data_IF_362603216123
#
_entry.id   IF_362603216123
#
_cell.length_a   1.000
_cell.length_b   1.000
_cell.length_c   1.000
_cell.angle_alpha   90.00
_cell.angle_beta   90.00
_cell.angle_gamma   90.00
#
_symmetry.space_group_name_H-M   'P 1'
#
loop_
_entity.id
_entity.type
_entity.pdbx_description
1 polymer ?
#
# COMPACT_ATOMS: atom_id res chain seq x y z
N UNK A 1 -24.78 10.75 12.97
CA UNK A 1 -24.68 10.82 12.07
C UNK A 1 -22.64 11.32 12.05
N UNK A 2 -21.77 10.15 11.65
CA UNK A 2 -20.55 10.50 11.74
C UNK A 2 -20.49 11.26 10.27
N UNK A 3 -19.58 13.22 10.44
CA UNK A 3 -19.67 13.89 9.32
C UNK A 3 -18.65 13.14 8.59
N UNK A 4 -18.55 13.07 7.02
CA UNK A 4 -17.77 12.34 5.56
C UNK A 4 -16.69 13.68 5.82
N UNK A 5 -15.65 13.05 5.03
CA UNK A 5 -14.57 13.97 4.14
C UNK A 5 -13.70 14.58 4.95
N UNK A 6 -12.55 14.16 5.31
CA UNK A 6 -11.09 14.30 5.21
C UNK A 6 -10.63 12.61 5.14
N UNK A 7 -10.46 12.41 4.10
CA UNK A 7 -9.42 10.94 3.65
C UNK A 7 -8.61 10.98 4.85
N UNK A 8 -8.81 10.40 5.95
CA UNK A 8 -7.16 9.77 6.69
C UNK A 8 -5.89 9.83 5.70
N UNK A 9 -4.99 10.64 5.94
CA UNK A 9 -3.57 10.41 5.09
C UNK A 9 -3.21 9.31 5.34
N UNK A 10 -2.79 8.01 4.13
CA UNK A 10 -1.73 7.31 4.60
C UNK A 10 -0.89 7.45 5.51
N UNK A 11 0.07 8.24 5.39
CA UNK A 11 0.76 8.44 6.78
C UNK A 11 0.56 9.82 7.32
N UNK A 12 0.85 10.41 8.29
CA UNK A 12 1.00 11.57 9.15
C UNK A 12 1.79 12.86 8.38
N UNK A 13 3.30 12.10 8.24
CA UNK A 13 4.35 12.96 7.62
C UNK A 13 3.79 14.00 6.11
N UNK A 14 4.08 15.41 6.10
CA UNK A 14 3.92 16.18 5.17
C UNK A 14 4.92 16.44 4.10
N UNK A 15 6.51 16.74 5.25
CA UNK A 15 7.28 17.47 4.22
C UNK A 15 8.59 15.92 4.23
N UNK A 16 9.37 15.97 3.07
CA UNK A 16 10.30 15.03 3.09
C UNK A 16 11.22 14.65 4.07
N UNK A 17 11.07 15.27 5.23
CA UNK A 17 12.28 15.14 6.29
C UNK A 17 11.36 15.30 7.73
N UNK A 18 9.92 14.95 7.64
CA UNK A 18 9.66 14.61 8.36
C UNK A 18 9.71 12.85 8.84
N UNK A 19 9.16 12.12 9.82
CA UNK A 19 9.39 11.02 10.24
C UNK A 19 8.35 10.17 9.88
N UNK A 20 8.34 8.70 9.35
CA UNK A 20 7.27 7.79 9.17
C UNK A 20 8.03 6.91 10.17
N UNK A 21 6.85 6.53 10.95
CA UNK A 21 7.64 5.11 12.07
C UNK A 21 6.64 3.61 11.55
N UNK A 22 6.92 2.91 12.11
CA UNK A 22 6.44 1.51 11.71
C UNK A 22 4.52 2.00 13.09
N UNK A 23 3.69 1.59 12.07
CA UNK A 23 2.44 1.59 12.88
C UNK A 23 2.23 3.02 12.69
N UNK A 24 2.59 3.86 12.16
CA UNK A 24 1.60 5.70 11.44
C UNK A 24 0.67 5.26 10.00
N UNK A 25 1.48 3.92 9.38
CA UNK A 25 0.37 3.82 8.03
C UNK A 25 1.37 3.49 7.36
N UNK A 26 0.92 3.43 5.95
CA UNK A 26 1.44 3.02 4.98
C UNK A 26 0.37 3.19 3.50
N UNK A 27 1.32 1.91 2.40
CA UNK A 27 0.39 2.03 0.97
C UNK A 27 -0.12 0.96 1.36
N UNK A 28 -1.76 1.27 1.00
CA UNK A 28 -2.65 0.45 1.13
C UNK A 28 -2.83 -1.24 0.06
N UNK A 29 -2.58 -2.33 0.73
CA UNK A 29 -2.72 -3.42 0.08
C UNK A 29 -3.69 -4.31 0.03
N UNK A 30 -4.11 -5.10 -0.55
CA UNK A 30 -5.28 -6.57 -0.56
C UNK A 30 -4.08 -7.92 -0.41
N UNK A 31 -4.10 -8.35 0.43
CA UNK A 31 -3.59 -9.56 1.05
C UNK A 31 -4.14 -11.15 0.00
N UNK A 32 -3.27 -11.73 -0.09
CA UNK A 32 -3.93 -13.08 -1.17
C UNK A 32 -4.72 -13.19 -2.16
N UNK A 33 -5.90 -12.69 -2.29
CA UNK A 33 -7.33 -12.60 -3.15
C UNK A 33 -7.28 -10.76 -3.98
N UNK A 34 -7.34 -10.37 -4.59
CA UNK A 34 -7.42 -9.25 -5.45
C UNK A 34 -8.76 -8.93 -5.22
N UNK A 35 -9.71 -10.03 -4.99
CA UNK A 35 -11.20 -9.98 -4.78
C UNK A 35 -11.17 -8.89 -3.46
N UNK A 36 -10.58 -8.89 -2.53
CA UNK A 36 -9.97 -7.36 -1.19
C UNK A 36 -10.09 -6.27 -2.15
N UNK A 37 -9.67 -5.83 -2.77
CA UNK A 37 -9.58 -5.04 -3.44
C UNK A 37 -10.64 -4.17 -3.68
N UNK A 38 -11.14 -3.04 -3.32
CA UNK A 38 -11.94 -2.09 -3.62
C UNK A 38 -12.96 -2.10 -5.06
N UNK A 39 -14.43 -2.32 -5.48
CA UNK A 39 -14.76 -2.30 -6.59
C UNK A 39 -14.02 -1.71 -7.88
N UNK A 40 -13.86 -0.37 -6.91
CA UNK A 40 -13.57 0.58 -8.30
C UNK A 40 -11.81 0.90 -8.66
N UNK A 41 -11.20 0.44 -7.58
CA UNK A 41 -9.72 -0.08 -7.91
C UNK A 41 -9.61 -1.85 -8.98
N UNK A 42 -10.57 -2.65 -8.82
CA UNK A 42 -10.46 -4.08 -9.37
C UNK A 42 -10.80 -3.72 -10.99
N UNK A 43 -10.12 -4.13 -11.71
CA UNK A 43 -10.27 -4.27 -12.92
C UNK A 43 -11.91 -5.18 -13.42
N UNK A 44 -12.27 -5.28 -14.96
CA UNK A 44 -13.61 -5.46 -15.11
C UNK A 44 -13.57 -7.02 -15.04
N UNK A 45 -12.30 -7.99 -15.56
CA UNK A 45 -11.81 -9.27 -15.53
C UNK A 45 -11.80 -10.02 -14.05
N UNK A 46 -12.05 -8.55 -12.83
CA UNK A 46 -12.45 -9.27 -11.15
C UNK A 46 -13.44 -8.79 -11.12
N UNK A 47 -14.29 -8.57 -11.66
CA UNK A 47 -15.67 -8.07 -11.48
C UNK A 47 -15.81 -6.68 -10.83
N UNK A 48 -14.74 -6.29 -11.09
CA UNK A 48 -14.59 -4.62 -10.33
C UNK A 48 -14.96 -3.75 -11.91
N UNK A 49 -14.78 -1.78 -11.84
CA UNK A 49 -14.83 -1.19 -12.89
C UNK A 49 -13.45 -0.48 -13.21
N UNK A 50 -12.46 -0.81 -12.38
CA UNK A 50 -10.95 -0.21 -12.53
C UNK A 50 -11.03 -0.20 -14.02
N UNK A 51 -10.15 0.80 -14.16
CA UNK A 51 -9.41 0.84 -15.58
C UNK A 51 -7.70 0.45 -15.55
N UNK A 52 -7.33 0.77 -14.21
CA UNK A 52 -6.10 -0.04 -14.17
C UNK A 52 -5.52 -1.45 -13.65
N UNK A 53 -4.90 -1.80 -14.31
CA UNK A 53 -4.35 -3.47 -13.77
C UNK A 53 -3.90 -3.68 -12.55
N UNK A 54 -4.00 -4.97 -11.88
CA UNK A 54 -3.91 -5.38 -10.63
C UNK A 54 -2.08 -5.70 -11.22
N UNK A 55 -1.25 -5.23 -9.96
CA UNK A 55 0.13 -6.04 -10.02
C UNK A 55 -0.05 -6.44 -8.67
N UNK A 56 0.95 -7.65 -8.41
CA UNK A 56 1.18 -8.12 -7.22
C UNK A 56 3.07 -7.92 -6.26
N UNK A 57 3.05 -7.80 -5.58
CA UNK A 57 4.56 -8.47 -5.12
C UNK A 57 4.37 -9.61 -4.04
N UNK A 58 5.45 -10.34 -3.93
CA UNK A 58 5.62 -11.20 -2.47
C UNK A 58 5.94 -10.58 -1.74
N UNK A 59 6.16 -10.70 -0.41
CA UNK A 59 6.73 -10.22 0.43
C UNK A 59 8.06 -10.19 1.30
N UNK A 60 8.56 -11.41 0.16
CA UNK A 60 10.19 -11.52 0.53
C UNK A 60 10.83 -10.54 -0.24
N UNK A 61 9.87 -10.22 -1.00
CA UNK A 61 10.40 -9.37 -2.34
C UNK A 61 10.61 -7.68 -1.90
N UNK A 62 10.26 -7.42 -0.66
CA UNK A 62 9.80 -6.15 -0.05
C UNK A 62 12.06 -5.98 0.60
N UNK A 63 11.80 -4.71 -0.16
CA UNK A 63 12.93 -4.40 0.84
C UNK A 63 13.12 -4.41 2.50
N UNK A 64 14.57 -4.07 3.34
CA UNK A 64 14.41 -4.58 4.28
C UNK A 64 14.15 -3.35 5.48
N UNK A 65 14.05 -2.58 4.57
CA UNK A 65 13.45 -0.98 5.65
C UNK A 65 11.67 -1.21 5.31
N UNK A 66 11.24 -2.15 4.64
CA UNK A 66 9.92 -2.11 4.16
C UNK A 66 8.94 -3.32 5.15
N UNK A 67 8.11 -3.14 5.72
CA UNK A 67 7.52 -4.52 6.10
C UNK A 67 5.68 -4.31 5.69
N UNK A 68 5.25 -5.65 5.68
CA UNK A 68 3.70 -5.87 5.45
C UNK A 68 3.04 -6.02 6.59
N UNK A 69 2.61 -5.20 7.09
CA UNK A 69 1.47 -5.41 7.94
C UNK A 69 -0.37 -5.34 7.78
N UNK A 70 -0.64 -6.42 7.94
CA UNK A 70 -2.19 -6.98 7.53
C UNK A 70 -2.60 -6.19 9.03
N UNK A 71 -3.62 -5.13 8.75
CA UNK A 71 -4.58 -4.68 9.51
C UNK A 71 -6.24 -5.15 9.32
N UNK A 72 -6.50 -6.18 8.72
CA UNK A 72 -8.16 -6.99 8.49
C UNK A 72 -7.91 -7.87 7.62
N UNK A 73 -8.87 -8.90 7.48
CA UNK A 73 -9.10 -9.85 6.49
C UNK A 73 -8.79 -9.62 5.33
N UNK A 74 -9.22 -8.54 4.64
CA UNK A 74 -8.56 -8.11 3.24
C UNK A 74 -8.14 -6.99 2.90
N UNK A 75 -7.22 -6.10 4.23
CA UNK A 75 -6.64 -5.12 3.89
C UNK A 75 -5.14 -5.55 4.55
N UNK A 76 -4.15 -4.44 3.91
CA UNK A 76 -3.19 -4.29 5.17
C UNK A 76 -2.40 -3.04 4.35
N UNK A 77 -1.04 -2.49 5.00
CA UNK A 77 -0.29 -1.58 4.33
C UNK A 77 0.77 -2.58 4.17
N UNK A 78 1.50 -1.59 3.53
CA UNK A 78 3.12 -1.92 3.35
C UNK A 78 4.01 -0.81 4.06
N UNK A 79 4.27 -0.64 5.32
CA UNK A 79 4.95 0.46 5.90
C UNK A 79 6.63 0.41 6.24
N UNK A 80 6.99 1.43 6.75
CA UNK A 80 8.26 1.08 7.21
C UNK A 80 8.59 0.02 8.55
N UNK A 81 9.46 -0.55 8.39
CA UNK A 81 9.80 -1.51 9.31
C UNK A 81 10.90 -1.11 10.60
N UNK A 82 11.37 0.56 10.20
CA UNK A 82 11.98 1.18 11.18
C UNK A 82 11.65 3.00 11.33
N UNK A 83 11.49 3.55 11.94
CA UNK A 83 11.11 5.02 11.90
C UNK A 83 13.19 5.73 10.53
N UNK A 84 12.07 6.45 9.71
CA UNK A 84 12.47 7.13 8.54
C UNK A 84 11.79 7.99 8.21
N UNK A 85 12.73 8.38 7.05
CA UNK A 85 11.81 10.03 6.64
C UNK A 85 10.97 9.90 5.69
N UNK A 86 10.13 10.90 5.55
CA UNK A 86 9.40 10.43 4.25
C UNK A 86 9.68 10.15 3.12
N UNK A 87 10.75 10.91 2.44
CA UNK A 87 11.67 10.73 1.95
C UNK A 87 12.24 9.61 1.54
N UNK A 88 12.89 8.76 2.52
CA UNK A 88 13.40 7.15 3.01
C UNK A 88 12.10 6.53 2.50
N UNK A 89 11.29 6.35 2.69
CA UNK A 89 10.17 5.44 2.69
C UNK A 89 9.67 5.82 1.08
N UNK A 90 9.42 6.77 1.00
CA UNK A 90 9.18 7.01 -0.71
C UNK A 90 10.11 6.13 -1.56
N UNK A 91 11.23 6.70 -1.10
CA UNK A 91 12.40 5.69 -2.12
C UNK A 91 12.59 4.37 -1.53
N UNK A 92 12.58 3.95 -0.90
CA UNK A 92 12.30 2.40 -0.44
C UNK A 92 11.02 1.97 -0.85
N UNK A 93 9.76 2.50 -1.28
CA UNK A 93 8.50 2.11 -1.58
C UNK A 93 9.10 2.26 -3.22
N UNK A 94 9.66 3.27 -4.19
CA UNK A 94 10.33 3.06 -5.59
C UNK A 94 10.83 2.11 -5.88
N UNK A 95 12.27 1.55 -5.00
CA UNK A 95 13.31 0.71 -4.71
C UNK A 95 12.25 -0.52 -5.01
N UNK A 96 11.15 -1.36 -4.66
CA UNK A 96 10.27 -2.63 -5.07
C UNK A 96 9.61 -1.98 -6.38
N UNK A 97 9.89 -1.40 -7.48
CA UNK A 97 9.43 -0.98 -8.71
C UNK A 97 8.98 -2.19 -9.65
N UNK A 98 10.67 -3.07 -9.62
CA UNK A 98 11.04 -4.11 -10.65
C UNK A 98 10.46 -5.54 -9.62
N UNK A 99 10.01 -5.88 -8.89
CA UNK A 99 9.69 -6.79 -7.84
C UNK A 99 8.29 -6.72 -8.05
N UNK A 100 7.56 -5.87 -8.66
CA UNK A 100 6.05 -6.09 -9.03
C UNK A 100 5.71 -6.77 -10.24
N UNK A 101 4.86 -8.19 -9.98
CA UNK A 101 4.31 -8.60 -11.02
C UNK A 101 3.17 -8.11 -12.18
N UNK A 102 2.90 -8.21 -12.92
CA UNK A 102 1.20 -8.02 -13.06
C UNK A 102 0.94 -9.39 -13.40
N UNK A 103 -0.67 -8.83 -12.28
CA UNK A 103 -1.57 -9.96 -12.02
C UNK A 103 -2.55 -10.34 -12.93
N UNK A 104 -3.47 -8.76 -13.56
CA UNK A 104 -4.46 -8.96 -14.41
C UNK A 104 -4.17 -7.52 -15.02
N UNK A 105 -4.99 -7.43 -16.22
CA UNK A 105 -5.32 -6.27 -17.03
C UNK A 105 -6.84 -6.59 -17.13
#
# INVERSE_FOLDING_TARGET
MRPGTSASPDVLAVNPTDSVCPGDGGMSVAPDDPGGLPRHRRPASLGGIGRDPVWYIEEDDLAPDLEFRQDSAVHGVIEPSRPMTLQEFQDALAGTRQQWKLHVR
#
